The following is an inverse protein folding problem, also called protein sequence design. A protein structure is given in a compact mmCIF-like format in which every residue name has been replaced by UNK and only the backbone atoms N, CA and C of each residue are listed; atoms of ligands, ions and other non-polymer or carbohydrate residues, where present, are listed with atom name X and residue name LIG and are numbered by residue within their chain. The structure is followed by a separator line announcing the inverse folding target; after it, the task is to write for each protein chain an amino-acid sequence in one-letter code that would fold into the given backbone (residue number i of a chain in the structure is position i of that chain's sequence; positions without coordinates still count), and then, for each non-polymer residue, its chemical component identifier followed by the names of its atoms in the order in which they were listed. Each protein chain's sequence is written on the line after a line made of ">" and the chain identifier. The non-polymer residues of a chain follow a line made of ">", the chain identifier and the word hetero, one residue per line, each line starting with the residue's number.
data_IF_471033948132
#
_entry.id   IF_471033948132
#
_cell.length_a   1.000
_cell.length_b   1.000
_cell.length_c   1.000
_cell.angle_alpha   90.00
_cell.angle_beta   90.00
_cell.angle_gamma   90.00
#
_symmetry.space_group_name_H-M   'P 1'
#
loop_
_entity.id
_entity.type
_entity.pdbx_description
1 polymer ?
#
# COMPACT_ATOMS: atom_id res chain seq x y z
N UNK A 1 -86.86 -15.97 13.69
CA UNK A 1 -85.36 -17.08 14.17
C UNK A 1 -85.02 -17.81 12.48
N UNK A 2 -85.50 -18.08 11.67
CA UNK A 2 -85.56 -18.23 10.14
C UNK A 2 -83.96 -17.06 9.64
N UNK A 3 -84.26 -16.42 9.94
CA UNK A 3 -83.32 -15.42 9.07
C UNK A 3 -81.73 -15.12 9.56
N UNK A 4 -81.81 -15.69 11.17
CA UNK A 4 -79.93 -15.80 11.85
C UNK A 4 -79.34 -17.03 11.48
N UNK A 5 -80.20 -18.44 10.73
CA UNK A 5 -79.65 -19.16 10.03
C UNK A 5 -79.01 -19.07 8.62
N UNK A 6 -79.77 -18.25 7.99
CA UNK A 6 -79.11 -18.08 6.30
C UNK A 6 -77.82 -17.14 6.54
N UNK A 7 -77.62 -16.21 7.70
CA UNK A 7 -76.12 -15.44 7.61
C UNK A 7 -74.68 -16.25 8.41
N UNK A 8 -75.16 -16.91 9.07
CA UNK A 8 -73.95 -17.91 9.79
C UNK A 8 -73.33 -19.11 8.18
N UNK A 9 -74.57 -19.68 7.59
CA UNK A 9 -74.60 -20.20 6.73
C UNK A 9 -73.46 -19.50 5.30
N UNK A 10 -73.84 -18.46 5.14
CA UNK A 10 -72.83 -17.60 3.94
C UNK A 10 -71.66 -17.18 4.69
N UNK A 11 -71.94 -17.30 5.85
CA UNK A 11 -70.02 -16.52 6.68
C UNK A 11 -69.41 -17.73 6.89
N UNK A 12 -69.85 -19.21 6.98
CA UNK A 12 -68.74 -20.42 6.95
C UNK A 12 -68.74 -20.97 5.84
N UNK A 13 -69.30 -20.33 4.71
CA UNK A 13 -68.91 -20.78 2.96
C UNK A 13 -67.84 -19.67 2.70
N UNK A 14 -68.13 -18.00 3.47
CA UNK A 14 -67.19 -17.24 2.97
C UNK A 14 -65.61 -17.71 3.60
N UNK A 15 -65.63 -18.05 4.91
CA UNK A 15 -64.29 -18.77 5.34
C UNK A 15 -63.30 -19.56 4.58
N UNK A 16 -64.64 -20.68 4.53
CA UNK A 16 -63.94 -22.02 3.83
C UNK A 16 -63.23 -21.33 2.56
N UNK A 17 -63.74 -20.15 1.69
CA UNK A 17 -63.00 -20.00 0.31
C UNK A 17 -61.59 -19.39 0.49
N UNK A 18 -61.24 -18.93 1.75
CA UNK A 18 -59.86 -18.15 2.23
C UNK A 18 -59.03 -19.15 2.52
N UNK A 19 -59.18 -20.44 3.05
CA UNK A 19 -58.51 -21.34 2.95
C UNK A 19 -57.72 -22.14 1.91
N UNK A 20 -58.18 -21.83 0.71
CA UNK A 20 -57.30 -21.86 -0.66
C UNK A 20 -56.13 -21.26 -0.06
N UNK A 21 -55.13 -21.17 0.36
CA UNK A 21 -54.04 -20.89 0.55
C UNK A 21 -53.54 -21.69 -0.77
N UNK A 22 -52.99 -20.79 -1.18
CA UNK A 22 -52.20 -21.06 -2.56
C UNK A 22 -50.93 -22.03 -1.76
N UNK A 23 -50.36 -23.11 -1.46
CA UNK A 23 -49.42 -23.42 -1.22
C UNK A 23 -48.50 -23.13 -3.14
N UNK A 24 -48.42 -22.07 -2.97
CA UNK A 24 -47.32 -21.76 -3.90
C UNK A 24 -45.93 -22.90 -3.49
N UNK A 25 -46.02 -23.69 -4.07
CA UNK A 25 -44.74 -24.50 -4.02
C UNK A 25 -43.57 -23.96 -3.46
N UNK A 26 -43.00 -23.99 -2.46
CA UNK A 26 -41.67 -22.97 -2.04
C UNK A 26 -40.84 -23.63 -3.03
N UNK A 27 -40.41 -22.22 -4.06
CA UNK A 27 -39.90 -22.38 -5.72
C UNK A 27 -38.45 -22.98 -4.83
N UNK A 28 -38.32 -24.32 -5.01
CA UNK A 28 -36.60 -25.32 -4.15
C UNK A 28 -35.61 -24.01 -4.21
N UNK A 29 -35.14 -23.03 -3.85
CA UNK A 29 -33.82 -22.28 -3.88
C UNK A 29 -33.10 -23.31 -4.21
N UNK A 30 -32.22 -23.17 -5.15
CA UNK A 30 -31.59 -24.00 -6.05
C UNK A 30 -30.28 -23.33 -5.51
N UNK A 31 -28.96 -24.01 -5.65
CA UNK A 31 -27.42 -22.95 -5.53
C UNK A 31 -27.43 -22.52 -6.74
N UNK A 32 -28.34 -22.38 -7.81
CA UNK A 32 -27.99 -21.40 -9.09
C UNK A 32 -28.48 -20.20 -8.31
N UNK A 33 -29.67 -20.14 -7.80
CA UNK A 33 -30.53 -19.23 -7.45
C UNK A 33 -29.59 -18.04 -6.92
N UNK A 34 -28.87 -19.13 -5.35
CA UNK A 34 -28.09 -18.18 -4.45
C UNK A 34 -26.75 -17.69 -4.84
N UNK A 35 -26.53 -18.59 -5.99
CA UNK A 35 -25.09 -18.04 -6.47
C UNK A 35 -25.38 -16.61 -7.64
N UNK A 36 -26.56 -16.42 -8.01
CA UNK A 36 -26.84 -15.17 -8.62
C UNK A 36 -27.37 -14.44 -7.93
N UNK A 37 -28.14 -14.44 -6.78
CA UNK A 37 -28.59 -13.05 -5.37
C UNK A 37 -26.92 -12.88 -5.36
N UNK A 38 -25.52 -13.54 -5.02
CA UNK A 38 -24.67 -13.38 -4.33
C UNK A 38 -23.74 -12.35 -5.15
N UNK A 39 -23.58 -12.53 -6.76
CA UNK A 39 -22.80 -12.30 -7.82
C UNK A 39 -23.90 -11.13 -8.22
N UNK A 40 -24.72 -10.52 -7.99
CA UNK A 40 -25.54 -9.15 -8.19
C UNK A 40 -25.43 -8.63 -6.78
N UNK A 41 -25.57 -8.92 -5.53
CA UNK A 41 -24.53 -8.30 -4.77
C UNK A 41 -23.24 -7.78 -4.54
N UNK A 42 -22.79 -8.41 -5.43
CA UNK A 42 -21.41 -8.10 -6.21
C UNK A 42 -21.03 -7.47 -6.65
N UNK A 43 -21.67 -6.84 -7.67
CA UNK A 43 -22.27 -5.89 -8.65
C UNK A 43 -22.57 -4.53 -7.84
N UNK A 44 -23.53 -4.74 -6.52
CA UNK A 44 -23.86 -3.63 -6.02
C UNK A 44 -22.76 -3.18 -5.00
N UNK A 45 -21.73 -4.40 -4.88
CA UNK A 45 -20.64 -3.68 -3.70
C UNK A 45 -19.89 -2.82 -4.88
N UNK A 46 -19.29 -3.32 -5.84
CA UNK A 46 -18.39 -2.80 -6.81
C UNK A 46 -19.01 -1.56 -7.38
N UNK A 47 -20.56 -1.19 -7.82
CA UNK A 47 -20.97 0.01 -8.13
C UNK A 47 -20.90 0.90 -6.67
N UNK A 48 -20.91 0.47 -5.42
CA UNK A 48 -20.66 1.02 -4.43
C UNK A 48 -19.50 1.76 -4.12
N UNK A 49 -18.59 1.05 -4.80
CA UNK A 49 -16.60 1.40 -4.55
C UNK A 49 -16.25 0.54 -3.40
N UNK A 50 -17.19 -0.49 -3.13
CA UNK A 50 -16.60 -1.29 -2.25
C UNK A 50 -16.01 -2.83 -3.04
N UNK A 51 -14.90 -2.61 -3.70
CA UNK A 51 -13.83 -3.36 -4.44
C UNK A 51 -13.60 -4.76 -3.22
N UNK A 52 -13.05 -4.40 -2.66
CA UNK A 52 -12.63 -6.02 -1.94
C UNK A 52 -13.61 -6.51 -1.47
N UNK A 53 -15.17 -6.04 -0.64
CA UNK A 53 -15.96 -7.36 -0.55
C UNK A 53 -16.55 -7.71 -1.91
N UNK A 54 -16.45 -6.75 -3.13
CA UNK A 54 -16.80 -7.67 -4.27
C UNK A 54 -16.15 -8.38 -4.80
N UNK A 55 -14.84 -8.69 -4.46
CA UNK A 55 -13.75 -9.24 -5.48
C UNK A 55 -13.93 -10.71 -3.98
N UNK A 56 -13.75 -10.07 -3.18
CA UNK A 56 -14.52 -11.77 -2.40
C UNK A 56 -15.42 -12.39 -2.19
N UNK A 57 -16.57 -11.96 -2.11
CA UNK A 57 -17.64 -12.42 -2.71
C UNK A 57 -18.03 -12.97 -3.95
N UNK A 58 -17.33 -12.37 -5.05
CA UNK A 58 -17.34 -13.10 -6.91
C UNK A 58 -16.25 -14.15 -6.58
N UNK A 59 -14.91 -14.35 -5.43
CA UNK A 59 -14.12 -15.44 -5.47
C UNK A 59 -15.15 -16.46 -4.93
N UNK A 60 -15.84 -16.43 -3.95
CA UNK A 60 -16.53 -17.43 -3.38
C UNK A 60 -17.32 -17.99 -4.03
N UNK A 61 -18.19 -17.02 -4.92
CA UNK A 61 -19.01 -17.42 -5.76
C UNK A 61 -18.84 -18.72 -6.67
N UNK A 62 -17.39 -18.20 -7.38
CA UNK A 62 -16.65 -19.21 -7.85
C UNK A 62 -16.10 -20.82 -7.62
N UNK A 63 -16.03 -20.27 -6.40
CA UNK A 63 -15.25 -21.50 -5.25
C UNK A 63 -16.46 -21.95 -4.85
N UNK A 64 -17.56 -21.84 -4.29
CA UNK A 64 -18.85 -22.28 -3.69
C UNK A 64 -19.32 -23.19 -4.64
N UNK A 65 -19.97 -22.62 -6.31
CA UNK A 65 -20.95 -22.92 -6.42
C UNK A 65 -20.26 -23.38 -8.48
N UNK A 66 -19.38 -24.37 -8.52
CA UNK A 66 -18.78 -24.56 -9.86
C UNK A 66 -19.65 -24.94 -10.31
N UNK A 67 -19.61 -24.78 -11.99
CA UNK A 67 -20.39 -25.21 -12.65
C UNK A 67 -21.87 -24.30 -12.91
N UNK A 68 -21.95 -23.84 -12.52
CA UNK A 68 -23.12 -22.70 -12.17
C UNK A 68 -23.23 -21.77 -13.38
N UNK A 69 -24.13 -21.12 -14.34
CA UNK A 69 -23.96 -20.48 -15.34
C UNK A 69 -23.48 -18.45 -14.13
N UNK A 70 -23.87 -18.58 -13.14
CA UNK A 70 -23.23 -17.52 -11.86
C UNK A 70 -22.39 -18.01 -11.58
N UNK A 71 -21.46 -18.79 -11.79
CA UNK A 71 -20.21 -18.91 -11.24
C UNK A 71 -19.03 -18.44 -12.36
N UNK A 72 -19.48 -18.82 -13.57
CA UNK A 72 -18.60 -18.59 -14.89
C UNK A 72 -19.02 -17.11 -14.77
N UNK A 73 -20.21 -16.64 -14.97
CA UNK A 73 -20.44 -15.05 -14.59
C UNK A 73 -19.42 -14.25 -13.81
N UNK A 74 -19.05 -14.94 -12.46
CA UNK A 74 -18.58 -14.48 -11.63
C UNK A 74 -17.21 -14.28 -11.82
N UNK A 75 -16.33 -15.33 -12.73
CA UNK A 75 -15.18 -15.71 -12.55
C UNK A 75 -15.12 -14.40 -13.62
N UNK A 76 -15.37 -13.91 -14.76
CA UNK A 76 -15.41 -12.50 -15.92
C UNK A 76 -15.56 -11.77 -15.13
N UNK A 77 -16.51 -11.52 -14.14
CA UNK A 77 -16.77 -10.05 -13.46
C UNK A 77 -15.07 -10.00 -12.36
N UNK A 78 -14.88 -11.12 -11.98
CA UNK A 78 -13.18 -10.77 -11.04
C UNK A 78 -12.47 -10.64 -11.93
N UNK A 79 -12.35 -10.95 -13.25
CA UNK A 79 -10.93 -10.99 -13.94
C UNK A 79 -10.69 -9.24 -14.82
N UNK A 80 -12.25 -8.34 -14.56
CA UNK A 80 -12.65 -7.22 -15.05
C UNK A 80 -12.62 -6.52 -13.75
N UNK A 81 -12.77 -6.68 -13.07
CA UNK A 81 -12.80 -6.07 -11.33
C UNK A 81 -11.23 -5.79 -10.89
N UNK A 82 -10.81 -7.64 -11.00
CA UNK A 82 -8.98 -7.04 -10.81
C UNK A 82 -8.01 -5.99 -11.60
N UNK A 83 -8.27 -5.86 -13.42
CA UNK A 83 -8.26 -5.38 -14.00
C UNK A 83 -8.19 -3.59 -14.15
N UNK A 84 -9.90 -3.33 -13.25
CA UNK A 84 -9.89 -2.03 -12.76
C UNK A 84 -9.59 -1.76 -11.53
N UNK A 85 -9.03 -2.27 -10.86
CA UNK A 85 -8.61 -2.61 -9.29
C UNK A 85 -6.89 -1.58 -9.55
N UNK A 86 -6.18 -2.69 -10.54
CA UNK A 86 -5.04 -2.35 -10.83
C UNK A 86 -4.45 -1.06 -11.52
N UNK A 87 -5.50 -0.63 -12.39
CA UNK A 87 -5.41 0.38 -13.25
C UNK A 87 -6.47 1.72 -12.09
N UNK A 88 -7.44 1.64 -11.35
CA UNK A 88 -7.93 2.88 -10.71
C UNK A 88 -6.79 3.27 -9.39
N UNK A 89 -6.24 2.17 -8.84
CA UNK A 89 -5.43 2.65 -7.86
C UNK A 89 -3.88 3.49 -8.34
N UNK A 90 -3.67 2.98 -9.47
CA UNK A 90 -2.21 3.42 -10.31
C UNK A 90 -2.73 5.05 -10.41
N UNK A 91 -3.94 5.10 -11.30
CA UNK A 91 -4.88 6.79 -11.60
C UNK A 91 -4.47 7.29 -10.35
N UNK A 92 -5.71 6.80 -9.37
CA UNK A 92 -5.15 8.02 -7.98
C UNK A 92 -4.02 8.44 -7.27
N UNK A 93 -3.36 7.07 -7.27
CA UNK A 93 -1.97 7.40 -6.90
C UNK A 93 -1.11 8.58 -7.37
N UNK A 94 -0.88 8.32 -8.54
CA UNK A 94 -0.29 9.03 -9.73
C UNK A 94 -0.71 10.80 -9.32
N UNK A 95 -2.44 10.65 -9.43
CA UNK A 95 -2.52 12.01 -9.30
C UNK A 95 -1.87 13.00 -7.78
N UNK A 96 -2.37 11.95 -7.21
CA UNK A 96 -2.08 12.34 -5.45
C UNK A 96 -0.60 12.93 -5.16
N UNK A 97 -0.11 11.72 -6.43
CA UNK A 97 1.75 12.03 -5.91
C UNK A 97 1.88 13.30 -6.68
N UNK A 98 1.67 13.25 -7.77
CA UNK A 98 2.35 14.89 -8.91
C UNK A 98 1.36 16.14 -8.08
N UNK A 99 0.39 16.13 -7.83
CA UNK A 99 -0.01 16.86 -6.80
C UNK A 99 0.62 17.20 -6.25
N UNK A 100 1.24 16.64 -5.17
CA UNK A 100 2.18 16.86 -4.04
C UNK A 100 3.50 17.60 -4.39
N UNK A 101 4.03 16.56 -5.44
CA UNK A 101 5.58 16.90 -6.15
C UNK A 101 5.55 17.80 -6.89
N UNK A 102 4.97 18.46 -7.51
CA UNK A 102 4.53 19.66 -8.35
C UNK A 102 4.28 20.75 -7.44
N UNK A 103 3.65 20.53 -6.56
CA UNK A 103 3.64 21.69 -5.36
C UNK A 103 4.84 22.00 -4.83
N UNK A 104 5.49 20.91 -4.16
CA UNK A 104 7.05 20.72 -3.87
C UNK A 104 7.90 22.02 -5.14
N UNK A 105 7.66 21.40 -6.16
CA UNK A 105 8.66 22.27 -7.13
C UNK A 105 8.34 23.38 -7.38
N UNK A 106 7.12 23.94 -6.71
CA UNK A 106 6.53 25.08 -7.19
C UNK A 106 6.87 26.04 -5.54
N UNK A 107 7.59 25.87 -4.48
CA UNK A 107 8.28 25.81 -3.46
C UNK A 107 9.81 25.80 -3.99
N UNK A 108 10.53 24.61 -4.44
CA UNK A 108 11.84 24.73 -4.61
C UNK A 108 12.02 25.39 -5.70
N UNK A 109 11.57 25.78 -6.44
CA UNK A 109 11.47 26.54 -7.70
C UNK A 109 12.06 27.78 -7.33
N UNK A 110 11.38 29.00 -6.37
CA UNK A 110 11.85 30.41 -5.86
C UNK A 110 13.26 29.84 -5.25
N UNK A 111 12.92 29.14 -4.38
CA UNK A 111 14.14 28.69 -3.54
C UNK A 111 15.11 28.59 -3.97
N UNK A 112 15.43 27.79 -5.78
CA UNK A 112 16.62 27.83 -6.28
C UNK A 112 17.41 28.95 -6.98
N UNK A 113 16.24 29.74 -7.05
CA UNK A 113 16.17 31.40 -7.58
C UNK A 113 16.50 32.41 -6.47
N UNK A 114 16.84 31.81 -5.46
CA UNK A 114 17.43 32.83 -4.42
C UNK A 114 15.97 34.19 -3.77
N UNK A 115 14.91 33.25 -3.89
CA UNK A 115 13.78 34.04 -3.06
C UNK A 115 14.10 34.14 -1.60
N UNK A 116 13.62 35.31 -0.91
CA UNK A 116 14.14 35.92 0.13
C UNK A 116 12.74 36.11 0.92
N UNK A 117 12.02 36.59 -0.11
CA UNK A 117 10.47 36.83 0.14
C UNK A 117 9.55 36.08 0.24
N UNK A 118 8.24 35.74 0.72
CA UNK A 118 7.04 34.53 0.81
C UNK A 118 6.39 34.44 -0.37
N UNK A 119 6.32 35.46 -1.45
CA UNK A 119 5.62 36.17 -2.55
C UNK A 119 5.85 35.34 -3.97
N UNK A 120 6.96 34.72 -4.03
CA UNK A 120 7.48 34.06 -4.78
C UNK A 120 6.86 32.59 -4.69
N UNK A 121 7.43 32.18 -3.40
CA UNK A 121 6.53 30.61 -2.73
C UNK A 121 5.12 30.53 -3.17
N UNK A 122 4.37 31.80 -2.52
CA UNK A 122 2.68 31.37 -2.70
C UNK A 122 2.80 31.37 -3.79
N UNK A 123 3.11 32.27 -5.12
CA UNK A 123 3.12 32.06 -6.35
C UNK A 123 3.34 30.58 -6.95
N UNK A 124 4.24 30.38 -6.56
CA UNK A 124 4.54 28.50 -6.84
C UNK A 124 3.82 27.59 -6.40
N UNK A 125 3.22 27.69 -5.62
CA UNK A 125 2.13 26.91 -4.70
C UNK A 125 1.09 26.89 -5.27
N UNK A 126 0.65 28.29 -5.70
CA UNK A 126 -0.57 28.64 -6.58
C UNK A 126 -0.80 27.77 -7.79
N UNK A 127 0.65 27.95 -8.22
CA UNK A 127 0.56 27.42 -9.98
C UNK A 127 0.64 25.77 -10.07
N UNK A 128 1.63 25.52 -8.60
CA UNK A 128 2.72 24.05 -8.86
C UNK A 128 1.33 23.05 -8.63
N UNK A 129 0.34 23.38 -7.41
CA UNK A 129 -0.52 22.62 -6.88
C UNK A 129 -1.72 22.08 -8.31
N UNK A 130 -2.48 23.07 -9.01
CA UNK A 130 -3.36 22.95 -9.60
C UNK A 130 -2.60 22.31 -10.56
N UNK A 131 -1.59 22.52 -11.16
CA UNK A 131 -0.78 22.28 -12.54
C UNK A 131 -0.74 21.10 -12.63
N UNK A 132 -0.06 20.07 -10.63
CA UNK A 132 -0.05 18.95 -10.92
C UNK A 132 -1.33 18.03 -10.65
N UNK A 133 -2.38 18.82 -10.44
CA UNK A 133 -3.52 17.51 -10.31
C UNK A 133 -3.83 17.66 -12.04
N UNK A 134 -4.12 18.97 -12.32
CA UNK A 134 -5.03 18.95 -13.75
C UNK A 134 -3.88 17.98 -14.84
N UNK A 135 -2.43 18.18 -15.01
CA UNK A 135 -1.48 17.66 -15.77
C UNK A 135 -1.85 16.36 -15.26
N UNK A 136 -1.80 15.95 -14.05
CA UNK A 136 -2.01 14.09 -14.07
C UNK A 136 -3.38 14.15 -14.16
N UNK A 137 -4.24 14.27 -13.84
CA UNK A 137 -5.42 13.78 -13.76
C UNK A 137 -5.87 13.93 -15.87
N UNK A 138 -5.09 14.48 -16.35
CA UNK A 138 -5.47 14.52 -18.17
C UNK A 138 -4.31 13.28 -18.63
N UNK A 139 -3.37 13.28 -17.90
CA UNK A 139 -2.42 12.31 -18.36
C UNK A 139 -3.11 10.75 -18.22
N UNK A 140 -3.13 10.71 -17.01
CA UNK A 140 -4.06 9.91 -16.39
C UNK A 140 -5.34 9.03 -16.79
N UNK A 141 -5.97 10.14 -17.66
CA UNK A 141 -7.15 9.66 -18.66
C UNK A 141 -6.75 9.12 -19.78
N UNK A 142 -5.63 9.67 -20.39
CA UNK A 142 -5.25 9.35 -21.70
C UNK A 142 -4.48 8.10 -21.37
N UNK A 143 -3.87 7.81 -20.54
CA UNK A 143 -3.00 6.98 -20.55
C UNK A 143 -3.24 5.77 -18.63
N UNK A 144 -3.76 4.55 -19.34
CA UNK A 144 -4.31 3.63 -17.97
C UNK A 144 -2.82 3.54 -17.42
N UNK A 145 -2.84 3.70 -16.04
CA UNK A 145 -1.68 3.61 -15.06
C UNK A 145 -1.67 2.81 -14.30
N UNK A 146 -1.25 1.55 -14.22
CA UNK A 146 -1.10 0.57 -13.03
C UNK A 146 -0.50 1.31 -11.95
N UNK A 147 -1.00 0.12 -10.39
CA UNK A 147 -0.17 0.95 -9.39
C UNK A 147 0.88 0.89 -9.43
N UNK A 148 1.80 -0.64 -9.98
CA UNK A 148 3.30 -0.52 -10.48
C UNK A 148 3.76 0.47 -10.91
N UNK A 149 3.43 0.86 -12.42
CA UNK A 149 3.96 1.54 -12.85
C UNK A 149 3.51 3.91 -12.23
N UNK A 150 2.27 3.67 -11.44
CA UNK A 150 2.58 4.64 -10.58
C UNK A 150 3.33 4.90 -9.70
N UNK A 151 3.91 4.09 -9.03
CA UNK A 151 4.68 3.59 -7.76
C UNK A 151 6.34 3.96 -8.40
N UNK A 152 6.13 3.42 -9.20
CA UNK A 152 7.66 3.59 -10.29
C UNK A 152 7.80 4.85 -10.30
N UNK A 153 6.89 5.58 -10.85
CA UNK A 153 6.76 7.08 -11.40
C UNK A 153 7.68 7.96 -9.91
N UNK A 154 6.77 7.47 -8.96
CA UNK A 154 6.87 8.14 -7.75
C UNK A 154 7.88 8.39 -7.31
N UNK A 155 8.50 6.50 -7.33
CA UNK A 155 9.88 6.32 -6.78
C UNK A 155 11.18 7.25 -7.59
N UNK A 156 11.05 7.27 -9.33
CA UNK A 156 11.86 7.89 -9.82
C UNK A 156 12.08 9.58 -9.35
N UNK A 157 10.92 10.52 -9.05
CA UNK A 157 10.90 11.65 -8.55
C UNK A 157 11.61 11.55 -7.64
N UNK A 158 10.96 11.09 -6.55
CA UNK A 158 11.89 11.37 -5.18
C UNK A 158 13.34 10.85 -5.29
N UNK A 159 14.04 9.84 -5.66
CA UNK A 159 14.91 8.95 -5.97
C UNK A 159 15.98 9.78 -6.84
N UNK A 160 15.78 10.68 -7.97
CA UNK A 160 16.05 10.96 -8.54
C UNK A 160 16.43 12.93 -8.00
N UNK A 161 15.21 13.09 -7.57
CA UNK A 161 15.81 14.41 -6.24
C UNK A 161 16.94 14.12 -5.56
N UNK A 162 16.67 13.28 -4.72
CA UNK A 162 17.43 12.68 -4.05
C UNK A 162 18.98 12.41 -3.98
N UNK A 163 19.16 11.73 -5.44
CA UNK A 163 20.67 11.30 -5.58
C UNK A 163 21.12 13.08 -6.93
N UNK A 164 20.32 13.78 -7.71
CA UNK A 164 20.81 14.98 -7.44
C UNK A 164 21.40 16.04 -6.23
N UNK A 165 20.66 15.96 -5.39
CA UNK A 165 20.78 16.73 -3.98
C UNK A 165 22.44 15.82 -3.50
N UNK A 166 22.44 14.63 -3.16
CA UNK A 166 23.51 13.60 -2.70
C UNK A 166 24.77 14.13 -3.99
N UNK A 167 24.78 13.72 -4.83
CA UNK A 167 25.88 13.96 -5.97
C UNK A 167 26.07 15.28 -6.17
N UNK A 168 25.93 16.58 -5.54
CA UNK A 168 25.62 17.99 -5.73
C UNK A 168 26.80 17.96 -4.07
N UNK A 169 26.35 17.53 -2.98
CA UNK A 169 27.13 17.42 -1.87
C UNK A 169 28.78 16.99 -2.42
N UNK A 170 28.57 15.64 -2.60
CA UNK A 170 29.91 15.10 -3.04
C UNK A 170 30.44 15.54 -3.83
N UNK A 171 29.77 16.21 -4.79
CA UNK A 171 31.09 16.61 -5.86
C UNK A 171 31.50 18.31 -5.57
N UNK A 172 31.23 18.81 -4.48
CA UNK A 172 31.05 20.18 -4.52
C UNK A 172 30.64 20.92 -5.36
N UNK A 173 29.04 21.03 -6.24
CA UNK A 173 28.74 21.35 -7.20
C UNK A 173 28.01 22.64 -6.67
N UNK A 174 28.16 24.24 -7.29
CA UNK A 174 27.52 25.14 -6.90
C UNK A 174 28.35 25.47 -5.34
N UNK A 175 29.11 24.72 -5.15
CA UNK A 175 30.22 25.61 -3.56
C UNK A 175 31.09 26.68 -4.30
N UNK A 176 30.76 27.66 -3.34
CA UNK A 176 31.65 29.05 -3.54
C UNK A 176 33.25 28.79 -2.58
N UNK A 177 34.32 28.93 -3.28
CA UNK A 177 35.70 28.72 -2.19
C UNK A 177 36.22 30.19 -2.19
N UNK A 178 36.67 30.99 -0.92
CA UNK A 178 36.91 32.23 -1.00
C UNK A 178 38.21 31.48 0.01
N UNK A 179 39.32 32.05 -0.51
CA UNK A 179 40.79 32.05 0.00
C UNK A 179 41.70 32.91 0.36
N UNK A 180 41.63 33.43 1.75
CA UNK A 180 42.11 34.74 2.19
C UNK A 180 43.73 33.85 2.36
N UNK A 181 44.35 34.99 2.32
CA UNK A 181 45.76 34.94 2.71
C UNK A 181 46.15 35.67 3.66
N UNK A 182 46.43 34.57 4.83
CA UNK A 182 46.82 35.00 6.18
C UNK A 182 48.36 35.06 6.37
N UNK A 183 48.72 35.34 7.49
CA UNK A 183 50.55 35.38 7.60
C UNK A 183 51.32 33.67 7.83
N UNK A 184 50.25 32.85 7.89
CA UNK A 184 50.66 31.89 8.23
C UNK A 184 50.61 31.11 7.24
N UNK A 185 49.81 31.14 6.01
CA UNK A 185 49.36 30.45 4.47
C UNK A 185 48.02 31.39 3.66
N UNK A 186 47.65 30.15 2.86
CA UNK A 186 46.03 30.51 2.40
C UNK A 186 45.51 30.21 3.30
N UNK A 187 44.62 30.24 3.77
CA UNK A 187 43.21 29.64 4.12
C UNK A 187 41.94 29.77 3.22
N UNK A 188 41.75 28.80 2.51
CA UNK A 188 40.34 28.33 2.09
C UNK A 188 38.69 28.08 2.49
N UNK A 189 37.61 28.39 2.73
CA UNK A 189 36.54 28.53 3.53
C UNK A 189 35.52 28.30 2.07
N UNK A 190 34.71 26.87 2.27
CA UNK A 190 34.36 26.87 1.66
C UNK A 190 32.71 27.00 1.83
N UNK A 191 31.72 28.00 0.91
CA UNK A 191 30.54 28.29 1.64
C UNK A 191 29.12 27.84 0.69
N UNK A 192 28.40 26.55 1.11
CA UNK A 192 27.51 26.07 -0.14
C UNK A 192 26.21 27.07 -0.06
N UNK A 193 25.65 27.65 -1.22
CA UNK A 193 24.53 28.18 -0.78
C UNK A 193 23.53 27.77 -1.19
N UNK A 194 22.62 27.95 0.02
CA UNK A 194 21.22 27.29 0.21
C UNK A 194 20.44 27.05 -1.26
N UNK A 195 20.38 27.70 -2.23
CA UNK A 195 20.33 27.74 -3.71
C UNK A 195 20.40 26.51 -4.63
N UNK A 196 22.29 26.35 -4.49
CA UNK A 196 22.31 24.90 -5.15
C UNK A 196 22.13 23.97 -4.74
N UNK A 197 21.46 23.60 -3.73
CA UNK A 197 20.40 22.69 -3.47
C UNK A 197 19.03 22.19 -3.78
N UNK A 198 19.02 23.37 -3.73
CA UNK A 198 17.11 23.35 -4.03
C UNK A 198 17.35 22.90 -5.73
N UNK A 199 18.40 23.70 -6.67
CA UNK A 199 18.44 23.45 -7.58
C UNK A 199 19.07 22.03 -8.74
N UNK A 200 19.74 21.18 -7.18
CA UNK A 200 20.14 20.24 -7.51
C UNK A 200 18.87 18.93 -7.45
N UNK A 201 18.23 19.11 -6.48
CA UNK A 201 16.72 18.83 -6.31
C UNK A 201 15.71 19.13 -7.58
N UNK A 202 15.71 20.39 -8.09
CA UNK A 202 15.09 20.62 -9.36
C UNK A 202 15.33 19.74 -10.61
N UNK A 203 16.65 19.65 -10.73
CA UNK A 203 17.12 18.89 -11.91
C UNK A 203 17.18 17.60 -11.97
N UNK A 204 17.33 16.47 -10.45
CA UNK A 204 16.88 15.79 -10.10
C UNK A 204 15.58 15.12 -10.26
N UNK A 205 14.68 15.84 -9.71
CA UNK A 205 13.28 16.07 -9.83
C UNK A 205 12.47 16.04 -11.21
N UNK A 206 13.25 17.03 -12.11
CA UNK A 206 12.45 16.84 -13.75
C UNK A 206 13.24 15.65 -14.51
N UNK A 207 14.07 15.34 -14.12
CA UNK A 207 14.94 13.92 -14.58
C UNK A 207 14.43 12.85 -14.32
N UNK A 208 13.35 12.74 -13.03
CA UNK A 208 12.89 11.97 -12.49
C UNK A 208 11.47 11.80 -13.06
N UNK A 209 10.76 12.86 -13.23
CA UNK A 209 9.72 12.90 -13.94
C UNK A 209 9.71 12.47 -15.01
N UNK A 210 10.77 12.91 -16.22
CA UNK A 210 11.08 12.58 -17.94
C UNK A 210 11.41 11.05 -17.36
N UNK A 211 12.46 10.19 -16.19
CA UNK A 211 12.64 8.86 -16.51
C UNK A 211 11.36 8.21 -15.69
N UNK A 212 10.44 8.77 -14.92
CA UNK A 212 9.03 7.84 -14.40
C UNK A 212 8.37 7.79 -15.73
N UNK A 213 7.92 8.77 -16.54
CA UNK A 213 7.37 8.84 -17.93
C UNK A 213 7.89 7.41 -18.50
N UNK A 214 8.90 7.55 -18.72
CA UNK A 214 9.64 6.01 -19.73
C UNK A 214 9.57 4.77 -18.84
N UNK A 215 9.76 4.82 -17.75
CA UNK A 215 9.31 3.58 -17.00
C UNK A 215 7.80 2.95 -17.14
N UNK A 216 6.54 4.02 -16.82
CA UNK A 216 5.25 3.70 -16.83
C UNK A 216 5.25 3.48 -17.68
N UNK A 217 5.77 3.44 -18.91
CA UNK A 217 5.79 2.30 -19.91
C UNK A 217 5.90 1.22 -20.67
N UNK A 218 6.80 0.76 -19.10
CA UNK A 218 7.33 -0.54 -19.02
C UNK A 218 5.64 -1.60 -18.07
N UNK A 219 5.30 -2.34 -18.41
CA UNK A 219 4.49 -3.59 -17.22
C UNK A 219 5.20 -3.96 -16.11
N UNK A 220 5.00 -3.09 -14.78
CA UNK A 220 5.67 -3.58 -13.95
C UNK A 220 4.81 -3.91 -12.84
N UNK A 221 4.29 -5.22 -12.68
CA UNK A 221 3.94 -5.53 -11.46
C UNK A 221 4.26 -4.58 -10.04
N UNK A 222 2.86 -4.78 -9.50
CA UNK A 222 3.21 -3.83 -8.14
C UNK A 222 3.79 -4.34 -6.88
N UNK A 223 3.81 -6.00 -7.04
CA UNK A 223 4.86 -6.30 -5.97
C UNK A 223 6.26 -6.25 -6.26
N UNK A 224 7.01 -6.25 -7.68
CA UNK A 224 8.18 -5.51 -7.91
C UNK A 224 8.25 -4.08 -8.12
N UNK A 225 7.32 -3.27 -8.09
CA UNK A 225 7.41 -1.85 -7.97
C UNK A 225 7.71 -1.56 -6.58
N UNK A 226 6.80 -2.30 -5.79
CA UNK A 226 7.04 -1.97 -3.62
C UNK A 226 8.48 -2.06 -3.70
N UNK A 227 9.07 -3.62 -4.19
CA UNK A 227 10.24 -4.53 -3.86
C UNK A 227 11.58 -3.34 -4.21
N UNK A 228 11.07 -2.89 -5.30
CA UNK A 228 12.43 -1.88 -5.97
C UNK A 228 12.33 -0.62 -5.03
N UNK A 229 11.51 -0.07 -4.34
CA UNK A 229 11.45 1.06 -3.45
C UNK A 229 11.60 0.64 -2.01
N UNK A 230 11.54 -0.29 -1.79
CA UNK A 230 12.29 -0.82 -0.17
C UNK A 230 13.18 -1.26 -0.33
N UNK A 231 14.17 -1.74 -1.30
CA UNK A 231 15.34 -2.40 -1.52
C UNK A 231 16.26 -1.07 -1.79
N UNK A 232 15.76 0.39 -2.50
CA UNK A 232 16.47 1.43 -2.19
C UNK A 232 16.66 2.21 -1.26
N UNK A 233 15.58 2.02 -0.37
CA UNK A 233 15.51 2.41 0.83
C UNK A 233 16.73 1.92 2.17
N UNK A 234 16.68 0.59 1.64
CA UNK A 234 17.30 -0.48 2.55
C UNK A 234 19.13 -0.37 2.00
N UNK A 235 18.84 -0.20 0.80
CA UNK A 235 20.11 0.30 0.34
C UNK A 235 20.81 1.24 0.40
N UNK A 236 20.26 2.15 0.79
CA UNK A 236 20.42 3.52 1.71
C UNK A 236 21.02 3.64 2.78
N UNK A 237 20.41 2.58 3.04
CA UNK A 237 20.66 2.53 5.18
C UNK A 237 21.85 1.71 5.31
N UNK A 238 21.82 0.35 4.05
CA UNK A 238 23.28 -0.44 4.10
C UNK A 238 23.96 0.10 4.04
N UNK A 239 24.30 1.22 2.88
CA UNK A 239 25.15 2.00 2.18
C UNK A 239 26.27 2.67 3.21
N UNK A 240 25.20 3.57 3.79
CA UNK A 240 25.42 4.31 5.58
C UNK A 240 25.99 4.00 6.13
N UNK A 241 25.47 2.68 6.81
CA UNK A 241 26.01 1.49 7.55
C UNK A 241 27.56 1.05 7.19
N UNK A 242 27.50 0.45 5.76
CA UNK A 242 28.82 -0.14 5.24
C UNK A 242 29.98 1.16 5.63
N UNK A 243 29.31 1.90 5.26
CA UNK A 243 30.57 3.52 5.59
C UNK A 243 30.68 3.91 6.68
N UNK A 244 29.92 3.80 7.63
CA UNK A 244 30.75 3.94 8.93
C UNK A 244 31.10 2.90 9.45
N UNK A 245 30.80 1.76 9.25
CA UNK A 245 31.84 1.09 9.56
C UNK A 245 33.17 0.45 8.88
N UNK A 246 33.18 1.24 8.19
CA UNK A 246 34.79 1.55 6.95
C UNK A 246 35.40 2.31 7.91
N UNK A 247 34.89 2.97 8.33
CA UNK A 247 35.33 4.77 8.78
C UNK A 247 35.03 5.98 8.00
N UNK A 248 34.28 5.51 6.68
CA UNK A 248 34.01 7.00 5.89
C UNK A 248 33.23 7.71 6.53
N UNK A 249 33.89 8.84 6.42
CA UNK A 249 33.13 10.19 6.99
C UNK A 249 32.77 11.64 6.10
N UNK A 250 32.37 12.63 6.13
CA UNK A 250 31.79 13.40 4.97
C UNK A 250 31.70 13.07 3.62
N UNK A 251 32.14 13.16 2.40
CA UNK A 251 31.72 13.05 1.12
C UNK A 251 31.29 11.41 0.76
N UNK A 252 32.60 10.74 1.43
CA UNK A 252 32.78 9.55 1.50
C UNK A 252 31.77 8.32 1.93
N UNK A 253 30.99 9.13 3.06
CA UNK A 253 30.27 8.04 4.11
C UNK A 253 29.03 8.84 2.68
N UNK A 254 28.45 9.66 2.25
CA UNK A 254 27.18 10.43 1.26
C UNK A 254 27.51 9.38 0.52
N UNK A 255 28.74 9.21 -0.61
CA UNK A 255 29.09 8.56 -1.61
C UNK A 255 28.29 6.91 -1.03
N UNK A 256 29.02 6.04 -0.17
CA UNK A 256 28.64 4.54 0.03
C UNK A 256 27.36 4.67 0.27
N UNK A 257 26.71 5.73 0.98
CA UNK A 257 24.85 6.33 0.78
C UNK A 257 24.25 5.89 -0.13
N UNK A 258 24.46 6.47 -1.27
CA UNK A 258 23.63 6.91 -2.61
C UNK A 258 24.06 5.75 -3.27
N UNK A 259 25.00 5.37 -3.36
CA UNK A 259 25.77 4.04 -4.05
C UNK A 259 25.05 2.67 -3.82
N UNK A 260 24.71 2.30 -2.01
CA UNK A 260 24.45 1.33 -1.35
C UNK A 260 22.13 1.33 -1.83
N UNK A 261 22.51 2.71 -2.04
CA UNK A 261 20.55 2.78 -2.84
C UNK A 261 20.38 2.21 -3.87
N UNK A 262 21.26 2.91 -5.00
CA UNK A 262 21.48 2.44 -6.51
C UNK A 262 21.73 0.46 -6.40
N UNK A 263 22.59 0.54 -5.71
CA UNK A 263 22.85 -1.24 -5.73
C UNK A 263 22.04 -2.00 -5.45
N UNK A 264 21.10 -1.71 -4.14
CA UNK A 264 19.90 -2.38 -3.90
C UNK A 264 18.74 -1.96 -4.85
N UNK A 265 18.25 -1.27 -5.71
CA UNK A 265 17.32 -0.52 -6.71
C UNK A 265 17.82 -1.29 -7.63
N UNK A 266 18.78 -1.45 -8.28
CA UNK A 266 18.96 -2.56 -9.34
C UNK A 266 19.15 -3.75 -8.76
N UNK A 267 19.72 -4.50 -7.70
CA UNK A 267 19.32 -5.69 -7.16
C UNK A 267 18.11 -6.36 -7.01
N UNK A 268 17.58 -5.39 -6.85
CA UNK A 268 15.93 -5.82 -6.69
C UNK A 268 15.11 -6.72 -7.86
N UNK A 269 15.57 -6.22 -9.00
CA UNK A 269 15.18 -6.64 -10.05
C UNK A 269 15.48 -7.88 -10.30
N UNK A 270 16.66 -8.46 -10.46
CA UNK A 270 16.38 -10.08 -10.41
C UNK A 270 15.92 -11.06 -9.63
N UNK A 271 15.67 -9.84 -8.44
CA UNK A 271 15.52 -10.53 -6.86
C UNK A 271 13.93 -10.41 -7.15
N UNK A 272 13.00 -10.15 -8.50
CA UNK A 272 11.38 -9.74 -7.95
C UNK A 272 11.56 -11.01 -8.53
N UNK A 273 11.98 -10.79 -9.71
CA UNK A 273 11.99 -11.97 -10.85
C UNK A 273 11.82 -13.35 -10.09
N UNK A 274 12.58 -13.51 -9.32
CA UNK A 274 12.73 -15.19 -8.87
C UNK A 274 11.87 -15.01 -7.59
N UNK A 275 11.97 -13.90 -6.83
CA UNK A 275 11.14 -13.70 -5.65
C UNK A 275 9.54 -14.02 -5.55
N UNK A 276 9.24 -13.03 -6.96
CA UNK A 276 7.76 -12.75 -7.36
C UNK A 276 6.69 -12.37 -5.95
N UNK A 277 7.35 -11.46 -5.48
CA UNK A 277 6.64 -11.19 -4.31
C UNK A 277 5.32 -10.31 -4.66
N UNK A 278 4.51 -10.37 -3.26
CA UNK A 278 3.10 -9.66 -3.44
C UNK A 278 3.22 -8.21 -2.71
N UNK A 279 2.85 -6.99 -2.72
CA UNK A 279 3.17 -5.85 -2.13
C UNK A 279 3.07 -5.86 -0.62
N UNK A 280 1.96 -6.56 -0.10
CA UNK A 280 2.07 -6.91 1.46
C UNK A 280 3.32 -7.49 1.56
N UNK A 281 3.08 -8.89 1.08
CA UNK A 281 4.93 -9.55 1.48
C UNK A 281 6.20 -8.81 1.39
N UNK A 282 5.97 -7.72 0.70
CA UNK A 282 7.75 -6.77 0.89
C UNK A 282 7.44 -5.58 2.29
N UNK A 283 6.29 -5.08 2.10
CA UNK A 283 5.70 -4.03 2.64
C UNK A 283 5.75 -4.98 4.71
N UNK A 284 5.44 -6.13 4.96
CA UNK A 284 5.77 -6.86 6.10
C UNK A 284 7.03 -7.16 6.06
N UNK A 285 7.76 -7.61 5.27
CA UNK A 285 9.48 -8.05 4.76
C UNK A 285 9.82 -6.96 5.83
N UNK A 286 9.56 -5.57 4.96
CA UNK A 286 10.16 -4.16 5.43
C UNK A 286 10.00 -3.18 6.84
N UNK A 287 8.77 -3.86 7.73
CA UNK A 287 8.48 -4.08 9.00
C UNK A 287 8.82 -4.58 9.79
N UNK A 288 8.99 -6.00 9.31
CA UNK A 288 9.92 -6.47 10.26
C UNK A 288 11.62 -6.49 10.22
N UNK A 289 11.83 -6.03 8.89
CA UNK A 289 13.20 -5.31 9.42
C UNK A 289 13.07 -3.95 10.08
N UNK A 290 12.65 -3.15 9.87
CA UNK A 290 12.33 -1.84 10.77
C UNK A 290 12.37 -2.47 12.61
N UNK A 291 11.62 -3.55 12.93
CA UNK A 291 11.04 -3.81 14.26
C UNK A 291 12.30 -4.55 14.66
N UNK A 292 13.24 -5.47 13.78
CA UNK A 292 14.39 -5.82 14.26
C UNK A 292 15.51 -4.57 14.16
N UNK A 293 15.85 -3.40 13.81
CA UNK A 293 16.44 -2.42 13.84
C UNK A 293 16.13 -1.73 15.07
N UNK A 294 15.04 -1.87 15.47
CA UNK A 294 14.29 -0.56 16.84
C UNK A 294 15.03 -1.70 17.88
N UNK A 295 14.99 -3.03 18.03
CA UNK A 295 14.92 -3.86 18.93
C UNK A 295 16.67 -4.14 18.86
N UNK A 296 17.41 -3.94 18.13
CA UNK A 296 18.78 -3.36 18.20
C UNK A 296 19.39 -2.73 18.83
N UNK A 297 18.69 -1.11 18.37
CA UNK A 297 18.90 0.07 19.19
C UNK A 297 18.64 0.06 20.80
N UNK A 298 17.34 -0.85 20.60
CA UNK A 298 17.10 -0.66 21.86
C UNK A 298 18.18 -1.74 23.15
N UNK A 299 18.85 -2.43 22.73
CA UNK A 299 19.80 -3.39 22.93
C UNK A 299 21.46 -3.00 23.32
N UNK A 300 21.57 -2.28 22.28
CA UNK A 300 23.05 -0.85 22.07
C UNK A 300 22.44 0.18 23.02
N UNK A 301 21.40 0.72 23.27
CA UNK A 301 20.99 1.74 24.95
C UNK A 301 20.96 0.63 25.76
N UNK A 302 20.74 0.12 25.95
CA UNK A 302 20.74 -1.19 27.08
C UNK A 302 22.00 -1.55 27.89
N UNK A 303 22.83 -1.85 26.39
CA UNK A 303 24.28 -1.97 27.06
C UNK A 303 25.67 -0.97 27.00
N UNK A 304 24.76 0.67 27.21
CA UNK A 304 25.59 1.82 26.71
C UNK A 304 26.89 1.80 25.94
N UNK A 305 27.03 1.24 25.11
CA UNK A 305 27.94 0.98 24.08
C UNK A 305 28.41 2.19 23.72
N UNK A 306 29.54 2.86 23.87
CA UNK A 306 29.99 4.16 24.11
C UNK A 306 30.92 4.31 22.26
N UNK A 307 30.85 3.54 21.30
CA UNK A 307 31.38 2.83 20.09
C UNK A 307 30.34 3.56 19.12
N UNK A 308 30.85 4.74 18.22
CA UNK A 308 30.00 4.73 16.87
C UNK A 308 29.98 3.68 16.00
N UNK A 309 30.53 3.30 15.88
CA UNK A 309 30.90 1.94 15.16
C UNK A 309 29.54 0.44 15.31
N UNK A 310 29.57 0.36 16.69
CA UNK A 310 28.81 -0.78 17.04
C UNK A 310 27.60 0.02 16.95
N UNK A 311 27.13 1.42 17.90
CA UNK A 311 25.65 2.11 17.32
C UNK A 311 25.07 1.84 16.27
N UNK A 312 25.71 1.64 15.31
CA UNK A 312 25.04 1.47 13.78
C UNK A 312 25.13 -0.05 13.47
N UNK A 313 26.15 -0.69 13.77
CA UNK A 313 26.21 -2.11 13.27
C UNK A 313 25.19 -2.81 14.20
N UNK A 314 24.80 -2.76 15.47
CA UNK A 314 23.96 -3.82 16.02
C UNK A 314 22.67 -3.04 15.53
N UNK A 315 21.69 -1.80 14.87
CA UNK A 315 20.43 -1.84 14.62
C UNK A 315 20.68 -2.42 13.50
N UNK A 316 21.65 -2.53 12.79
CA UNK A 316 21.88 -2.79 11.13
C UNK A 316 22.06 -4.58 11.24
N UNK A 317 22.27 -5.23 12.12
CA UNK A 317 22.37 -6.70 12.09
C UNK A 317 20.91 -6.45 12.57
N UNK A 318 20.15 -6.41 13.54
CA UNK A 318 18.91 -6.04 14.41
C UNK A 318 17.57 -6.02 12.64
N UNK A 319 18.41 -5.28 12.03
CA UNK A 319 17.40 -5.30 11.01
C UNK A 319 17.68 -6.37 9.82
N UNK A 320 18.63 -6.48 9.54
CA UNK A 320 19.19 -7.75 8.53
C UNK A 320 18.14 -8.96 9.47
N UNK A 321 18.37 -9.55 10.16
CA UNK A 321 17.33 -10.52 10.81
C UNK A 321 15.84 -10.54 10.80
N UNK A 322 15.69 -8.69 11.22
CA UNK A 322 14.15 -9.12 11.02
C UNK A 322 13.86 -8.99 9.89
N UNK A 323 14.27 -8.23 8.24
CA UNK A 323 14.24 -9.05 7.23
C UNK A 323 14.54 -10.13 6.44
N UNK A 324 15.31 -11.11 6.77
CA UNK A 324 15.68 -12.03 6.89
C UNK A 324 14.39 -13.46 7.18
N UNK A 325 13.72 -13.16 8.41
CA UNK A 325 12.71 -13.27 9.13
C UNK A 325 11.76 -13.16 8.40
N UNK A 326 11.27 -11.95 8.45
CA UNK A 326 10.05 -11.57 7.45
C UNK A 326 10.18 -12.17 6.11
N UNK A 327 10.87 -12.14 5.35
CA UNK A 327 11.31 -13.06 4.06
C UNK A 327 11.30 -14.49 4.09
N UNK A 328 11.57 -15.18 4.96
CA UNK A 328 11.65 -16.46 4.80
C UNK A 328 9.82 -16.59 5.90
N UNK A 329 9.29 -16.20 6.53
CA UNK A 329 8.03 -16.78 7.14
C UNK A 329 6.77 -16.47 5.77
N UNK A 330 7.24 -15.34 5.17
CA UNK A 330 6.14 -15.42 4.09
C UNK A 330 6.43 -16.31 2.62
N UNK A 331 7.84 -16.80 2.44
CA UNK A 331 7.81 -17.52 1.61
C UNK A 331 6.78 -18.00 0.99
N UNK A 332 6.09 -17.99 -0.75
CA UNK A 332 5.60 -18.48 -1.27
C UNK A 332 5.30 -19.95 -1.37
N UNK A 333 6.46 -20.74 -1.31
CA UNK A 333 6.32 -22.42 -1.04
C UNK A 333 5.34 -22.79 0.03
N UNK A 334 4.99 -22.09 1.12
CA UNK A 334 3.90 -22.30 2.26
C UNK A 334 2.53 -22.04 1.85
N UNK A 335 2.56 -21.27 1.21
CA UNK A 335 0.80 -20.59 0.97
C UNK A 335 0.65 -21.23 -0.10
N UNK A 336 1.02 -22.27 -0.72
CA UNK A 336 0.23 -23.01 -2.20
C UNK A 336 -0.28 -24.26 -1.40
N UNK A 337 0.45 -25.04 -0.39
CA UNK A 337 0.04 -26.36 0.22
C UNK A 337 -1.03 -25.78 1.29
N UNK A 338 -1.06 -24.67 1.51
CA UNK A 338 -1.98 -23.90 2.91
C UNK A 338 -3.55 -23.59 2.42
N UNK A 339 -3.23 -23.07 0.91
CA UNK A 339 -4.45 -22.86 0.20
C UNK A 339 -5.53 -24.02 -0.01
N UNK A 340 -5.22 -24.84 -0.32
CA UNK A 340 -6.06 -26.31 -0.64
C UNK A 340 -6.20 -26.32 0.49
N UNK A 341 -5.42 -26.66 1.62
CA UNK A 341 -5.88 -26.71 2.92
C UNK A 341 -7.05 -26.36 3.87
N UNK A 342 -7.76 -25.10 2.93
CA UNK A 342 -8.78 -24.39 4.04
C UNK A 342 -9.14 -23.08 2.91
N UNK A 343 -10.38 -24.10 2.63
CA UNK A 343 -11.23 -23.40 1.72
C UNK A 343 -12.18 -22.32 2.77
N UNK A 344 -11.70 -22.37 4.05
CA UNK A 344 -12.83 -21.15 4.96
C UNK A 344 -12.27 -19.73 5.00
N UNK A 345 -12.96 -18.50 4.49
CA UNK A 345 -12.08 -17.08 4.99
C UNK A 345 -11.84 -17.56 6.16
N UNK A 346 -10.62 -17.33 6.79
CA UNK A 346 -10.47 -16.91 7.92
C UNK A 346 -10.41 -15.14 8.32
N UNK A 347 -11.19 -15.20 9.71
CA UNK A 347 -11.71 -13.41 9.95
C UNK A 347 -11.00 -13.04 10.70
N UNK A 348 -9.80 -13.16 11.32
CA UNK A 348 -9.04 -13.04 12.16
C UNK A 348 -7.84 -12.13 12.06
N UNK A 349 -7.50 -10.95 12.39
CA UNK A 349 -6.24 -10.09 12.62
C UNK A 349 -5.36 -10.74 13.05
N UNK A 350 -5.21 -12.05 14.26
CA UNK A 350 -3.77 -12.96 14.62
C UNK A 350 -4.94 -14.18 14.16
N UNK A 351 -4.24 -15.28 13.38
CA UNK A 351 -4.38 -16.41 13.74
C UNK A 351 -3.16 -17.35 13.79
N UNK A 352 -3.26 -17.86 15.02
CA UNK A 352 -2.44 -18.89 15.63
C UNK A 352 -3.18 -20.35 15.12
N UNK A 353 -2.46 -20.52 14.11
CA UNK A 353 -2.91 -22.19 13.85
C UNK A 353 -1.16 -22.94 13.58
N UNK A 354 -1.02 -23.45 13.10
CA UNK A 354 0.57 -24.17 12.81
C UNK A 354 1.30 -22.88 12.42
N UNK A 355 1.58 -21.94 13.25
CA UNK A 355 2.34 -20.36 12.95
C UNK A 355 1.37 -19.39 12.87
N UNK A 356 2.31 -17.91 13.47
CA UNK A 356 1.41 -16.64 13.36
C UNK A 356 1.03 -16.19 11.71
N UNK A 357 -0.27 -15.83 11.75
CA UNK A 357 0.12 -15.35 10.43
C UNK A 357 -1.37 -13.83 10.70
N UNK A 358 -0.76 -12.66 10.47
CA UNK A 358 -1.40 -11.15 10.12
C UNK A 358 -2.72 -11.42 9.05
N UNK A 359 -3.44 -11.18 9.50
CA UNK A 359 -4.79 -10.87 8.25
C UNK A 359 -5.24 -9.57 8.11
N UNK A 360 -6.08 -9.05 7.36
CA UNK A 360 -6.91 -8.12 7.69
C UNK A 360 -8.29 -8.29 8.42
N UNK A 361 -8.46 -7.94 9.50
CA UNK A 361 -9.60 -8.46 10.13
C UNK A 361 -11.13 -7.81 9.41
N UNK A 362 -11.91 -9.05 8.89
CA UNK A 362 -12.80 -8.49 8.44
C UNK A 362 -13.58 -8.55 9.25
N UNK A 363 -14.79 -7.44 8.98
CA UNK A 363 -16.11 -6.64 10.09
C UNK A 363 -16.75 -7.99 9.81
N UNK A 364 -17.50 -8.50 10.21
CA UNK A 364 -18.76 -9.53 10.38
C UNK A 364 -19.48 -8.94 11.15
N UNK A 365 -20.87 -8.24 10.38
CA UNK A 365 -21.98 -8.37 10.41
C UNK A 365 -22.95 -9.46 11.37
N UNK A 366 -23.07 -9.03 12.71
CA UNK A 366 -23.37 -10.17 13.96
C UNK A 366 -24.48 -9.71 14.19
N UNK A 367 -25.29 -10.23 15.23
CA UNK A 367 -26.24 -9.72 15.89
C UNK A 367 -25.73 -10.14 17.83
N UNK A 368 -25.86 -9.22 18.23
CA UNK A 368 -25.74 -9.44 19.82
C UNK A 368 -26.81 -9.27 20.46
N UNK A 369 -27.44 -10.40 21.40
CA UNK A 369 -28.56 -10.44 22.35
C UNK A 369 -27.94 -9.34 23.37
N UNK A 370 -29.05 -8.43 23.26
CA UNK A 370 -29.22 -7.18 24.33
C UNK A 370 -30.56 -7.31 25.34
N UNK A 371 -30.02 -7.61 26.65
CA UNK A 371 -30.84 -8.13 27.49
C UNK A 371 -31.91 -6.45 27.88
N UNK A 372 -32.83 -6.17 27.40
CA UNK A 372 -33.68 -5.11 27.68
C UNK A 372 -33.99 -5.04 29.13
N UNK A 373 -34.29 -4.23 29.48
CA UNK A 373 -35.50 -3.23 30.95
C UNK A 373 -36.54 -3.95 31.44
N UNK A 374 -37.05 -4.63 30.84
CA UNK A 374 -38.31 -6.03 30.79
C UNK A 374 -37.80 -7.08 31.01
N UNK A 375 -36.23 -7.74 30.83
CA UNK A 375 -36.00 -8.50 30.59
C UNK A 375 -35.60 -9.74 29.61
N UNK A 376 -36.17 -9.29 28.74
CA UNK A 376 -36.19 -9.77 27.32
C UNK A 376 -34.93 -9.83 26.56
N UNK A 377 -34.48 -10.81 25.43
CA UNK A 377 -33.31 -10.71 24.76
C UNK A 377 -34.04 -10.05 23.55
N UNK A 378 -33.24 -8.72 23.30
CA UNK A 378 -33.32 -8.56 21.76
C UNK A 378 -32.20 -8.63 21.01
N UNK A 379 -32.80 -9.11 19.91
CA UNK A 379 -30.78 -8.97 18.52
C UNK A 379 -30.98 -8.00 18.15
N UNK A 380 -29.66 -7.15 18.51
CA UNK A 380 -29.17 -5.89 18.25
C UNK A 380 -28.27 -5.72 16.60
N UNK A 381 -28.25 -5.68 15.77
CA UNK A 381 -27.30 -5.39 14.53
C UNK A 381 -25.89 -4.81 15.76
N UNK A 382 -25.02 -5.80 15.38
CA UNK A 382 -23.21 -5.21 15.60
C UNK A 382 -22.30 -5.56 14.42
N UNK A 383 -21.28 -5.15 14.60
CA UNK A 383 -19.94 -5.94 14.22
C UNK A 383 -19.14 -6.55 14.77
N UNK A 384 -18.67 -7.82 14.34
CA UNK A 384 -17.72 -8.47 15.45
C UNK A 384 -16.32 -8.25 14.35
N UNK A 385 -15.37 -7.92 14.78
CA UNK A 385 -13.92 -7.66 14.50
C UNK A 385 -13.13 -9.19 15.02
N UNK A 386 -12.93 -10.14 14.41
CA UNK A 386 -12.05 -10.91 15.20
C UNK A 386 -10.83 -10.65 15.40
N UNK A 387 -10.13 -10.25 16.79
CA UNK A 387 -8.83 -9.80 16.66
C UNK A 387 -7.79 -10.83 16.73
N UNK A 388 -8.47 -11.88 17.07
CA UNK A 388 -7.07 -13.21 17.49
C UNK A 388 -8.25 -14.13 17.23
N UNK A 389 -7.71 -15.74 17.08
CA UNK A 389 -8.20 -16.79 16.52
C UNK A 389 -6.52 -17.94 16.42
N UNK A 390 -6.84 -18.49 18.05
CA UNK A 390 -6.06 -20.00 17.78
C UNK A 390 -6.46 -21.42 18.00
N UNK A 391 -6.02 -22.05 16.99
CA UNK A 391 -6.63 -23.24 16.93
C UNK A 391 -5.49 -24.39 17.54
N UNK A 392 -5.91 -25.01 18.58
CA UNK A 392 -5.26 -25.58 19.11
C UNK A 392 -4.74 -27.64 18.72
#
# INVERSE_FOLDING_TARGET
>A
MRRLRSFLLALCLGLAAVTLHTTTAAAQQTPADTAAILVQTARELDASGRYELAEELLRYVVDRYPGTPAAARAADLLAGLRRSMTLGGGRTGFVVWNTLFLSWLGIATPAALGAESATPYGAGLLVGAPLGFFASRAYAGATPLTAGQAGLYSLSTVWLSWQAAGWREVLGVGDDEFCFQTPTGEVCDSSSPSEAVFAALLVGGVAGIGTGLALSRVDVDNGTATLIRHASLWGTWYGFAAGVLAGAENNALLTTTLLGGNAFMAAALPIASAWRPTPSQVRITSAAGLAGGIAGLGLDLLFDVNDNQAAVAIPTAGATLGLGLGATLLSPRRSIERREASAIPRLALVTLDRGMMLDLPVPLPTAVPQLSRDGRIHLTPAVQVRLFEAHF
#
